data_IF_994351928796
#
_entry.id   IF_994351928796
#
_cell.length_a   1.000
_cell.length_b   1.000
_cell.length_c   1.000
_cell.angle_alpha   90.00
_cell.angle_beta   90.00
_cell.angle_gamma   90.00
#
_symmetry.space_group_name_H-M   'P 1'
#
loop_
_entity.id
_entity.type
_entity.pdbx_description
1 polymer ?
#
# COMPACT_ATOMS: atom_id res chain seq x y z
N UNK A 1 16.75 50.41 -27.66
CA UNK A 1 15.75 50.09 -26.55
C UNK A 1 15.47 48.73 -27.70
N UNK A 2 15.64 48.24 -28.80
CA UNK A 2 15.49 47.05 -29.64
C UNK A 2 16.31 45.71 -29.24
N UNK A 3 17.02 46.15 -28.48
CA UNK A 3 17.96 44.74 -27.55
C UNK A 3 17.08 43.98 -26.24
N UNK A 4 17.21 45.06 -25.48
CA UNK A 4 16.17 44.65 -24.62
C UNK A 4 14.73 43.80 -24.73
N UNK A 5 14.18 44.83 -25.62
CA UNK A 5 12.85 44.00 -25.95
C UNK A 5 13.18 42.35 -26.63
N UNK A 6 13.96 41.99 -26.70
CA UNK A 6 14.19 40.62 -27.54
C UNK A 6 14.61 39.72 -26.33
N UNK A 7 15.71 40.35 -25.41
CA UNK A 7 16.76 39.61 -24.33
C UNK A 7 15.21 39.49 -23.64
N UNK A 8 14.22 39.79 -23.25
CA UNK A 8 12.92 39.97 -22.47
C UNK A 8 11.84 38.86 -22.96
N UNK A 9 11.58 39.11 -24.29
CA UNK A 9 10.95 37.81 -24.73
C UNK A 9 11.89 36.65 -24.71
N UNK A 10 13.25 36.25 -25.11
CA UNK A 10 13.66 35.05 -25.14
C UNK A 10 13.71 34.18 -23.71
N UNK A 11 13.68 35.49 -22.72
CA UNK A 11 14.11 34.58 -21.14
C UNK A 11 12.38 34.30 -21.00
N UNK A 12 10.99 34.81 -21.44
CA UNK A 12 9.66 34.85 -21.22
C UNK A 12 9.62 33.53 -21.61
N UNK A 13 10.18 32.84 -23.12
CA UNK A 13 10.11 31.76 -23.62
C UNK A 13 10.64 30.68 -23.09
N UNK A 14 12.06 30.73 -22.76
CA UNK A 14 12.96 30.02 -21.62
C UNK A 14 11.85 29.54 -20.26
N UNK A 15 10.97 30.81 -19.50
CA UNK A 15 10.18 30.14 -18.41
C UNK A 15 9.39 29.15 -18.60
N UNK A 16 8.26 29.80 -19.70
CA UNK A 16 7.02 28.71 -20.55
C UNK A 16 7.72 27.62 -20.87
N UNK A 17 9.27 27.20 -21.49
CA UNK A 17 9.80 25.79 -22.04
C UNK A 17 9.70 24.73 -20.54
N UNK A 18 9.66 25.49 -19.10
CA UNK A 18 10.43 25.33 -17.91
C UNK A 18 9.39 24.20 -17.12
N UNK A 19 7.52 24.61 -17.56
CA UNK A 19 6.54 23.83 -16.73
C UNK A 19 5.85 22.92 -17.78
N UNK A 20 6.54 22.05 -18.82
CA UNK A 20 5.65 21.30 -19.16
C UNK A 20 5.88 19.99 -18.46
N UNK A 21 4.40 19.69 -18.16
CA UNK A 21 4.14 17.94 -17.05
C UNK A 21 5.09 17.12 -17.77
N UNK A 22 6.07 16.40 -17.46
CA UNK A 22 6.88 15.15 -18.03
C UNK A 22 5.80 13.79 -18.05
N UNK A 23 4.76 14.03 -17.65
CA UNK A 23 3.81 12.95 -17.58
C UNK A 23 2.27 12.91 -18.20
N UNK A 24 2.67 14.09 -19.28
CA UNK A 24 1.52 14.19 -19.98
C UNK A 24 1.27 13.40 -20.89
N UNK A 25 1.75 12.81 -21.74
CA UNK A 25 1.19 11.15 -22.18
C UNK A 25 0.42 10.09 -21.40
N UNK A 26 1.24 9.76 -20.07
CA UNK A 26 1.00 8.63 -19.20
C UNK A 26 -0.33 9.17 -18.60
N UNK A 27 -0.63 10.86 -18.16
CA UNK A 27 -1.84 11.14 -17.76
C UNK A 27 -3.28 10.99 -18.93
N UNK A 28 -2.96 11.09 -20.26
CA UNK A 28 -4.12 11.11 -21.25
C UNK A 28 -4.24 9.39 -21.21
N UNK A 29 -2.94 8.48 -21.23
CA UNK A 29 -3.02 7.06 -20.86
C UNK A 29 -3.98 6.47 -20.16
N UNK A 30 -4.14 7.12 -18.81
CA UNK A 30 -4.41 6.99 -17.54
C UNK A 30 -6.20 7.42 -17.57
N UNK A 31 -6.34 8.35 -18.52
CA UNK A 31 -7.86 9.11 -18.65
C UNK A 31 -8.60 8.17 -19.73
N UNK A 32 -7.87 7.57 -20.63
CA UNK A 32 -7.98 6.30 -21.13
C UNK A 32 -8.76 5.40 -21.34
N UNK A 33 -7.76 4.83 -20.33
CA UNK A 33 -8.01 3.61 -19.63
C UNK A 33 -9.50 3.62 -18.37
N UNK A 34 -9.41 5.14 -17.52
CA UNK A 34 -10.66 5.40 -17.03
C UNK A 34 -12.19 5.12 -17.77
N UNK A 35 -11.76 5.49 -18.98
CA UNK A 35 -13.04 5.78 -19.79
C UNK A 35 -13.78 4.84 -20.43
N UNK A 36 -12.64 3.67 -20.67
CA UNK A 36 -12.56 2.44 -21.24
C UNK A 36 -13.36 1.35 -20.18
N UNK A 37 -13.00 1.65 -18.57
CA UNK A 37 -13.57 1.20 -17.59
C UNK A 37 -15.36 1.63 -17.12
N UNK A 38 -15.31 3.15 -17.01
CA UNK A 38 -16.47 3.55 -17.38
C UNK A 38 -17.35 2.94 -18.63
N UNK A 39 -16.86 2.87 -19.77
CA UNK A 39 -17.95 2.44 -20.48
C UNK A 39 -18.01 0.47 -20.80
N UNK A 40 -17.37 -0.43 -19.80
CA UNK A 40 -17.63 -1.31 -19.33
C UNK A 40 -18.66 -1.60 -18.53
N UNK A 41 -18.32 -0.52 -17.46
CA UNK A 41 -19.60 -0.55 -15.92
C UNK A 41 -20.69 -0.45 -16.32
N UNK A 42 -20.85 0.15 -17.95
CA UNK A 42 -22.06 0.57 -18.27
C UNK A 42 -23.10 -0.73 -19.14
N UNK A 43 -21.97 -2.09 -19.58
CA UNK A 43 -22.34 -2.70 -20.51
C UNK A 43 -23.08 -3.96 -19.28
N UNK A 44 -24.47 -4.53 -19.11
CA UNK A 44 -25.45 -5.30 -18.58
C UNK A 44 -26.22 -6.11 -19.32
N UNK A 45 -25.88 -7.51 -19.24
CA UNK A 45 -25.04 -8.15 -18.57
C UNK A 45 -23.40 -7.98 -19.03
N UNK A 46 -22.43 -8.07 -18.36
CA UNK A 46 -21.21 -7.75 -18.80
C UNK A 46 -20.95 -9.20 -19.31
N UNK A 47 -21.10 -10.38 -19.01
CA UNK A 47 -20.81 -11.82 -18.98
C UNK A 47 -22.14 -12.83 -19.20
N UNK A 48 -22.99 -12.45 -20.36
CA UNK A 48 -24.19 -13.42 -20.02
C UNK A 48 -24.45 -14.55 -20.25
N UNK A 49 -25.18 -15.56 -19.01
CA UNK A 49 -25.34 -17.06 -18.59
C UNK A 49 -25.71 -17.43 -19.80
N UNK A 50 -24.71 -18.80 -20.21
CA UNK A 50 -24.99 -19.08 -21.60
C UNK A 50 -25.44 -20.54 -20.69
N UNK A 51 -26.53 -20.98 -21.00
CA UNK A 51 -27.11 -22.74 -20.46
C UNK A 51 -28.48 -22.60 -20.93
N UNK A 52 -28.67 -23.56 -21.09
CA UNK A 52 -29.90 -23.99 -21.62
C UNK A 52 -30.81 -24.90 -20.50
N UNK A 53 -30.51 -24.52 -19.14
CA UNK A 53 -31.28 -24.63 -18.04
C UNK A 53 -31.51 -23.44 -17.36
N UNK A 54 -31.12 -22.41 -17.72
CA UNK A 54 -31.39 -21.35 -17.31
C UNK A 54 -32.11 -20.23 -18.02
N UNK A 55 -33.46 -19.71 -17.51
CA UNK A 55 -34.13 -18.89 -18.23
C UNK A 55 -33.85 -17.35 -17.45
N UNK A 56 -33.11 -16.54 -18.79
CA UNK A 56 -32.80 -15.23 -18.58
C UNK A 56 -34.09 -14.21 -18.67
N UNK A 57 -34.33 -13.43 -17.63
CA UNK A 57 -35.07 -12.47 -17.76
C UNK A 57 -35.23 -11.68 -19.29
N UNK A 58 -36.03 -11.39 -19.91
CA UNK A 58 -36.59 -10.98 -21.29
C UNK A 58 -36.32 -9.31 -21.25
N UNK A 59 -36.33 -8.55 -20.05
CA UNK A 59 -34.93 -7.60 -19.70
C UNK A 59 -34.40 -6.94 -18.66
N UNK A 60 -33.25 -6.68 -18.67
CA UNK A 60 -32.72 -5.67 -17.66
C UNK A 60 -33.72 -5.29 -16.14
N UNK A 61 -33.13 -5.37 -15.53
CA UNK A 61 -33.19 -4.57 -14.13
C UNK A 61 -32.12 -4.07 -13.22
N UNK A 62 -32.03 -2.89 -13.59
CA UNK A 62 -31.12 -2.06 -12.50
C UNK A 62 -30.82 -1.88 -11.34
N UNK A 63 -30.46 -2.31 -10.11
CA UNK A 63 -30.82 -1.70 -8.67
C UNK A 63 -30.11 -0.52 -8.61
N UNK A 64 -30.65 0.56 -7.78
CA UNK A 64 -30.42 1.83 -7.71
C UNK A 64 -29.17 1.84 -6.27
N UNK A 65 -29.09 0.62 -5.37
CA UNK A 65 -28.35 0.60 -4.59
C UNK A 65 -26.60 -0.18 -5.06
N UNK A 66 -25.65 0.81 -5.28
CA UNK A 66 -24.58 0.19 -5.77
C UNK A 66 -23.37 1.08 -5.34
N UNK A 67 -21.96 1.08 -5.60
CA UNK A 67 -21.19 1.58 -5.40
C UNK A 67 -19.28 1.36 -6.34
N UNK A 68 -19.09 2.19 -5.55
CA UNK A 68 -16.84 1.78 -5.93
C UNK A 68 -16.54 0.71 -5.05
N UNK A 69 -15.68 -0.14 -5.24
CA UNK A 69 -14.98 -0.85 -4.37
C UNK A 69 -14.39 -0.01 -2.82
N UNK A 70 -14.26 -0.38 -1.87
CA UNK A 70 -13.82 0.14 -0.94
C UNK A 70 -12.56 -0.64 -0.19
N UNK A 71 -11.31 0.55 0.18
CA UNK A 71 -10.22 -0.21 0.38
C UNK A 71 -10.54 -0.11 2.00
N UNK A 72 -9.64 -1.42 2.22
CA UNK A 72 -10.21 -2.07 3.96
C UNK A 72 -8.48 -2.09 4.27
N UNK A 73 -7.54 -1.80 3.92
CA UNK A 73 -6.13 -2.23 4.38
C UNK A 73 -5.12 -0.78 3.31
N UNK A 74 -4.17 -0.67 4.33
CA UNK A 74 -3.17 0.22 3.37
C UNK A 74 -1.92 -0.58 3.57
N UNK A 75 -1.26 -0.95 2.72
CA UNK A 75 -0.02 -1.36 2.76
C UNK A 75 0.96 -0.32 2.29
N UNK A 76 1.94 -0.43 3.12
CA UNK A 76 3.35 0.66 3.27
C UNK A 76 4.56 -0.20 2.74
N UNK A 77 4.94 0.41 1.94
CA UNK A 77 6.44 -0.04 0.89
C UNK A 77 7.38 0.83 1.54
N UNK A 78 8.70 0.52 0.34
CA UNK A 78 9.92 1.17 0.35
C UNK A 78 9.95 1.10 -1.08
N UNK A 79 10.47 2.04 -2.27
CA UNK A 79 10.72 1.64 -3.42
C UNK A 79 11.96 0.93 -3.56
N UNK A 80 12.82 0.34 -2.48
CA UNK A 80 13.93 0.17 -3.22
C UNK A 80 14.93 0.51 -4.29
N UNK A 81 14.69 2.26 -4.64
CA UNK A 81 15.08 2.87 -5.87
C UNK A 81 16.04 3.76 -5.31
N UNK A 82 16.96 4.63 -5.97
CA UNK A 82 17.56 5.83 -5.68
C UNK A 82 16.88 6.70 -5.32
N UNK A 83 15.98 7.15 -6.03
CA UNK A 83 15.25 8.25 -6.51
C UNK A 83 13.71 7.91 -6.60
N UNK A 84 12.93 9.70 -6.20
CA UNK A 84 11.61 9.80 -6.42
C UNK A 84 11.01 9.35 -7.54
N UNK A 85 11.93 10.30 -8.54
CA UNK A 85 11.86 10.04 -10.17
C UNK A 85 11.77 8.90 -11.04
N UNK A 86 13.01 8.00 -10.50
CA UNK A 86 12.85 6.56 -10.80
C UNK A 86 11.95 6.04 -10.38
N UNK A 87 11.00 5.55 -9.03
CA UNK A 87 9.77 5.02 -8.75
C UNK A 87 8.64 5.82 -9.83
N UNK A 88 8.74 6.83 -9.96
CA UNK A 88 7.65 7.80 -10.87
C UNK A 88 7.85 6.95 -12.09
N UNK A 89 8.76 7.38 -12.76
CA UNK A 89 9.49 6.63 -13.94
C UNK A 89 8.97 4.66 -14.01
N UNK A 90 9.36 4.19 -12.93
CA UNK A 90 8.71 2.78 -12.80
C UNK A 90 7.43 2.56 -13.43
N UNK A 91 6.68 3.52 -12.57
CA UNK A 91 5.11 3.16 -12.43
C UNK A 91 4.52 3.71 -13.52
N UNK A 92 5.50 4.35 -14.67
CA UNK A 92 4.87 4.60 -15.65
C UNK A 92 5.13 3.90 -16.82
N UNK A 93 5.97 2.83 -16.94
CA UNK A 93 6.10 2.33 -17.63
C UNK A 93 5.82 0.65 -17.99
N UNK A 94 4.77 0.33 -18.63
CA UNK A 94 3.89 -0.66 -19.06
C UNK A 94 4.74 -2.04 -18.53
N UNK A 95 5.31 -2.57 -19.04
CA UNK A 95 6.32 -3.51 -18.83
C UNK A 95 6.39 -4.36 -17.53
N UNK A 96 6.62 -3.07 -16.73
CA UNK A 96 7.27 -3.07 -15.25
C UNK A 96 5.80 -4.04 -14.58
N UNK A 97 4.34 -3.52 -14.87
CA UNK A 97 3.34 -3.95 -14.41
C UNK A 97 3.10 -4.21 -13.02
N UNK A 98 3.84 -2.78 -12.53
CA UNK A 98 3.40 -2.55 -11.30
C UNK A 98 2.82 -0.88 -10.96
N UNK A 99 2.31 -0.75 -9.77
CA UNK A 99 1.67 0.36 -10.02
C UNK A 99 1.46 0.78 -8.28
N UNK A 100 1.43 2.02 -7.35
CA UNK A 100 0.95 2.20 -6.37
C UNK A 100 0.16 3.38 -6.67
N UNK A 101 -0.65 3.62 -4.67
CA UNK A 101 -1.77 4.98 -5.23
C UNK A 101 -1.16 6.37 -4.57
N UNK A 102 -0.11 6.10 -3.76
CA UNK A 102 0.76 7.38 -3.47
C UNK A 102 2.24 6.77 -3.57
N UNK A 103 3.34 7.93 -3.65
CA UNK A 103 4.48 7.54 -3.90
C UNK A 103 4.80 8.84 -3.12
N UNK A 104 5.77 9.00 -1.72
CA UNK A 104 6.10 10.23 -1.07
C UNK A 104 7.46 10.09 -1.46
N UNK A 105 8.53 11.38 -1.61
CA UNK A 105 9.50 11.57 -1.60
C UNK A 105 10.27 11.54 -0.27
N UNK A 106 11.88 11.84 -0.38
CA UNK A 106 12.37 11.88 0.66
C UNK A 106 12.01 13.05 1.55
N UNK A 107 11.93 14.37 0.58
CA UNK A 107 11.78 15.85 0.80
C UNK A 107 10.31 15.73 1.57
N UNK A 108 9.50 14.75 1.48
CA UNK A 108 8.24 14.30 2.04
C UNK A 108 6.85 15.58 1.38
N UNK A 109 7.00 15.56 -0.40
CA UNK A 109 6.22 15.44 -1.92
C UNK A 109 5.57 14.40 -1.98
N UNK A 110 4.12 14.57 -1.49
CA UNK A 110 3.08 13.31 -2.10
C UNK A 110 2.99 13.29 -3.64
N UNK A 111 2.68 12.41 -4.26
CA UNK A 111 2.43 12.19 -5.68
C UNK A 111 1.46 10.80 -5.85
N UNK A 112 -0.01 11.38 -5.72
CA UNK A 112 -0.84 10.29 -5.84
C UNK A 112 -1.02 10.39 -7.91
N UNK A 113 -0.85 9.05 -7.67
CA UNK A 113 -0.91 8.10 -8.90
C UNK A 113 -1.56 7.45 -9.46
N UNK A 114 -2.60 6.68 -8.45
CA UNK A 114 -4.31 6.52 -9.23
C UNK A 114 -5.74 6.94 -7.71
N UNK A 115 -6.29 6.66 -8.75
CA UNK A 115 -7.20 6.92 -7.77
C UNK A 115 -7.72 5.27 -7.02
N UNK A 116 -8.12 5.85 -5.58
CA UNK A 116 -8.24 4.93 -4.47
C UNK A 116 -9.14 3.75 -5.04
N UNK A 117 -10.50 4.17 -5.50
CA UNK A 117 -11.28 3.21 -6.11
C UNK A 117 -10.99 2.22 -7.06
N UNK A 118 -9.68 2.48 -7.47
CA UNK A 118 -8.71 1.60 -8.67
C UNK A 118 -8.03 0.12 -7.63
N UNK A 119 -8.15 -0.04 -8.48
CA UNK A 119 -7.04 -1.56 -7.93
C UNK A 119 -5.02 -1.37 -8.55
N UNK A 120 -4.59 -1.24 -7.48
CA UNK A 120 -3.18 -0.73 -7.66
C UNK A 120 -2.67 -1.79 -7.82
N UNK A 121 -1.37 -2.28 -8.52
CA UNK A 121 -0.70 -3.71 -8.85
C UNK A 121 0.69 -3.45 -7.79
N UNK A 122 0.56 -3.60 -6.38
CA UNK A 122 1.39 -2.83 -5.34
C UNK A 122 1.86 -4.37 -4.43
N UNK A 123 1.36 -5.24 -4.70
CA UNK A 123 0.83 -5.88 -3.28
C UNK A 123 1.91 -7.68 -3.77
N UNK A 124 1.34 -8.01 -5.29
CA UNK A 124 1.74 -9.12 -6.02
C UNK A 124 1.19 -10.13 -5.25
N UNK A 125 1.47 -11.58 -5.26
CA UNK A 125 0.80 -12.73 -4.80
C UNK A 125 0.79 -12.50 -3.08
N UNK A 126 0.12 -12.29 -2.19
CA UNK A 126 0.43 -11.82 -1.06
C UNK A 126 -1.07 -12.17 -0.12
N UNK A 127 -0.87 -12.29 1.02
CA UNK A 127 -2.25 -12.92 2.15
C UNK A 127 -1.65 -11.94 3.76
N UNK A 128 -3.53 -11.62 3.56
CA UNK A 128 -2.85 -11.14 5.15
C UNK A 128 -4.66 -12.36 5.53
N UNK A 129 -4.41 -13.04 7.00
CA UNK A 129 -5.50 -13.51 7.47
C UNK A 129 -5.79 -14.44 6.31
N UNK A 130 -7.40 -14.08 5.82
CA UNK A 130 -8.21 -14.54 4.66
C UNK A 130 -8.05 -14.07 3.59
N UNK A 131 -7.58 -13.14 3.47
CA UNK A 131 -7.71 -11.52 2.41
C UNK A 131 -6.10 -12.17 1.50
N UNK A 132 -6.56 -12.79 0.38
CA UNK A 132 -5.78 -13.37 -0.80
C UNK A 132 -5.24 -12.36 -1.62
N UNK A 133 -6.47 -10.93 -2.03
CA UNK A 133 -6.14 -10.49 -2.87
C UNK A 133 -5.85 -8.86 -2.28
N UNK A 134 -4.71 -8.74 -1.83
CA UNK A 134 -4.45 -7.52 -1.43
C UNK A 134 -4.24 -6.61 -2.22
N UNK A 135 -3.93 -6.50 -3.69
CA UNK A 135 -4.24 -5.45 -4.50
C UNK A 135 -5.54 -5.16 -4.39
N UNK A 136 -6.53 -5.90 -4.57
CA UNK A 136 -8.19 -5.75 -4.36
C UNK A 136 -8.37 -4.79 -3.57
N UNK A 137 -8.26 -5.17 -2.17
CA UNK A 137 -8.20 -4.70 -0.82
C UNK A 137 -7.71 -3.46 -0.11
N UNK A 138 -6.38 -3.25 -0.74
CA UNK A 138 -5.58 -2.47 -0.13
C UNK A 138 -5.41 -1.16 -1.12
N UNK A 139 -4.89 0.05 -0.02
CA UNK A 139 -4.14 1.25 -0.98
C UNK A 139 -2.65 0.87 -0.63
N UNK A 140 -1.69 1.06 -1.66
CA UNK A 140 -0.16 1.03 -1.44
C UNK A 140 0.07 2.41 -1.55
N UNK A 141 1.02 2.79 -0.29
CA UNK A 141 2.25 3.96 -0.40
C UNK A 141 3.66 3.35 -0.18
N UNK A 142 4.36 4.01 -1.33
CA UNK A 142 5.68 3.49 -1.69
C UNK A 142 6.59 5.15 -0.98
N UNK A 143 7.67 4.66 -0.23
CA UNK A 143 8.14 5.84 0.50
C UNK A 143 9.65 5.56 -0.38
N UNK A 144 10.36 6.68 -0.70
CA UNK A 144 11.55 6.85 -1.45
C UNK A 144 12.55 6.53 -0.53
N UNK A 145 12.98 5.32 -0.57
CA UNK A 145 14.12 4.36 0.69
C UNK A 145 14.59 3.44 -0.28
N UNK A 146 15.65 3.18 -0.35
CA UNK A 146 16.82 2.26 -0.74
C UNK A 146 16.37 0.71 -0.24
N UNK A 147 16.23 0.77 1.18
CA UNK A 147 16.00 -0.65 2.15
C UNK A 147 16.58 -0.55 2.91
N UNK A 148 17.89 0.32 3.40
CA UNK A 148 19.06 0.53 3.74
C UNK A 148 19.39 1.65 4.36
N UNK A 149 18.57 2.63 4.70
CA UNK A 149 18.52 4.06 5.44
C UNK A 149 17.31 3.80 6.09
N UNK A 150 17.70 4.50 7.07
CA UNK A 150 16.31 5.54 7.96
C UNK A 150 15.30 6.43 7.14
N UNK A 151 13.97 6.36 7.21
CA UNK A 151 13.24 7.25 6.48
C UNK A 151 13.07 8.73 7.39
N UNK A 152 13.19 9.74 6.58
CA UNK A 152 13.27 11.21 6.50
C UNK A 152 12.13 11.54 7.42
N UNK A 153 11.96 12.29 8.38
CA UNK A 153 11.31 12.88 9.25
C UNK A 153 9.81 13.61 8.66
N UNK A 154 10.18 14.33 7.19
CA UNK A 154 9.49 14.89 6.68
C UNK A 154 8.47 13.42 5.52
N UNK A 155 9.17 12.77 5.31
CA UNK A 155 8.35 11.94 4.37
C UNK A 155 7.13 11.47 5.19
N UNK A 156 7.53 10.84 6.63
CA UNK A 156 6.95 9.99 8.04
C UNK A 156 5.93 10.81 7.89
N UNK A 157 6.25 12.58 8.18
CA UNK A 157 4.91 13.28 8.64
C UNK A 157 3.96 13.48 7.47
N UNK A 158 4.31 13.37 6.16
CA UNK A 158 3.48 13.14 5.60
C UNK A 158 2.61 11.90 5.04
N UNK A 159 3.58 11.00 5.54
CA UNK A 159 3.00 9.70 5.57
C UNK A 159 1.32 9.80 6.48
N UNK A 160 2.21 10.04 7.82
CA UNK A 160 0.90 10.21 9.03
C UNK A 160 -0.83 11.12 7.97
N UNK A 161 0.04 12.31 7.57
CA UNK A 161 -1.34 13.06 7.27
C UNK A 161 -1.86 12.15 6.30
N UNK A 162 -1.35 11.64 5.13
CA UNK A 162 -2.12 11.04 4.33
C UNK A 162 -3.09 8.95 5.43
N UNK A 163 -2.41 8.50 5.72
CA UNK A 163 -2.67 7.61 6.68
C UNK A 163 -3.97 8.50 7.60
N UNK A 164 -3.98 9.42 8.11
CA UNK A 164 -5.28 9.81 9.07
C UNK A 164 -6.66 10.54 7.62
N UNK A 165 -6.26 11.29 6.67
CA UNK A 165 -7.00 11.45 5.79
C UNK A 165 -7.91 9.52 5.48
N UNK A 166 -6.78 8.61 5.12
CA UNK A 166 -7.56 7.39 4.56
C UNK A 166 -8.17 6.59 5.48
N UNK A 167 -7.61 6.58 6.74
CA UNK A 167 -8.35 6.27 7.63
C UNK A 167 -9.94 6.55 8.15
N UNK A 168 -10.04 8.28 8.39
CA UNK A 168 -11.56 8.46 8.43
C UNK A 168 -11.84 8.76 6.94
N UNK A 169 -11.69 8.60 5.60
CA UNK A 169 -12.32 8.74 4.51
C UNK A 169 -12.97 7.28 4.38
N UNK A 170 -12.41 6.23 4.41
CA UNK A 170 -12.88 4.82 4.25
C UNK A 170 -13.02 4.01 6.03
N UNK A 171 -12.94 4.31 7.04
CA UNK A 171 -12.94 3.61 8.02
C UNK A 171 -12.52 2.34 8.07
N UNK A 172 -10.96 2.46 7.65
CA UNK A 172 -9.89 1.67 8.04
C UNK A 172 -9.63 1.26 9.00
N UNK A 173 -9.68 -0.36 9.67
CA UNK A 173 -9.15 -0.30 11.27
C UNK A 173 -7.87 -0.16 12.05
N UNK A 174 -7.54 0.47 12.65
CA UNK A 174 -6.13 0.23 12.98
C UNK A 174 -5.26 -0.69 12.93
N UNK A 175 -6.04 -2.21 12.93
CA UNK A 175 -4.85 -2.91 12.82
C UNK A 175 -4.74 -3.36 10.99
N UNK A 176 -5.28 -2.56 10.36
CA UNK A 176 -5.20 -2.63 8.76
C UNK A 176 -4.17 -1.99 8.12
N UNK A 177 -3.24 -1.21 8.66
CA UNK A 177 -1.85 -0.74 8.85
C UNK A 177 -0.84 -1.67 8.46
N UNK A 178 -0.37 -2.20 7.64
CA UNK A 178 0.56 -3.60 7.56
C UNK A 178 1.60 -3.02 7.11
N UNK A 179 2.67 -3.68 6.61
CA UNK A 179 3.98 -3.98 5.69
C UNK A 179 4.02 -4.79 4.71
N UNK A 180 4.34 -4.89 3.70
CA UNK A 180 4.50 -5.42 2.41
C UNK A 180 5.53 -6.48 2.68
N UNK A 181 6.66 -6.34 3.65
CA UNK A 181 6.87 -7.97 3.85
C UNK A 181 6.07 -8.65 5.17
N UNK A 182 5.06 -8.11 5.55
CA UNK A 182 4.06 -8.56 6.49
C UNK A 182 3.09 -9.72 5.84
N UNK A 183 2.58 -9.21 4.83
CA UNK A 183 1.62 -10.32 3.52
C UNK A 183 2.31 -10.67 2.89
N UNK A 184 3.59 -10.60 2.48
CA UNK A 184 4.37 -11.54 1.66
C UNK A 184 5.80 -11.89 2.10
N UNK A 185 5.79 -12.41 3.18
CA UNK A 185 6.89 -12.37 4.55
C UNK A 185 8.17 -13.12 3.31
N UNK A 186 7.90 -14.43 2.37
CA UNK A 186 8.82 -14.79 1.82
C UNK A 186 9.49 -14.65 0.40
N UNK A 187 8.63 -13.24 -0.31
CA UNK A 187 9.14 -12.35 -1.17
C UNK A 187 9.84 -11.25 -1.22
N UNK A 188 9.52 -10.51 0.18
CA UNK A 188 9.57 -9.00 0.61
C UNK A 188 10.09 -8.66 1.90
N UNK A 189 10.77 -8.08 1.97
CA UNK A 189 11.26 -7.01 2.95
C UNK A 189 10.86 -5.36 3.43
N UNK A 190 9.88 -4.74 2.54
CA UNK A 190 9.52 -3.47 2.74
C UNK A 190 8.45 -3.34 3.44
N UNK A 191 7.79 -2.46 4.43
CA UNK A 191 9.48 -1.43 4.57
C UNK A 191 10.40 -2.17 5.51
N UNK A 192 11.61 -1.34 5.46
CA UNK A 192 13.21 -2.07 6.35
C UNK A 192 12.83 -1.99 7.60
N UNK A 193 13.64 -2.83 8.39
CA UNK A 193 13.30 -3.03 10.07
C UNK A 193 13.46 -1.46 10.44
N UNK A 194 13.94 -0.42 10.15
CA UNK A 194 14.21 0.81 10.15
C UNK A 194 12.96 1.75 10.37
N UNK A 195 11.99 1.23 9.84
CA UNK A 195 10.25 2.15 9.86
C UNK A 195 10.17 1.84 11.09
N UNK A 196 9.41 3.11 11.41
CA UNK A 196 8.77 3.49 12.74
C UNK A 196 7.45 2.92 13.14
N UNK A 197 7.16 1.79 12.95
CA UNK A 197 6.16 1.01 13.27
C UNK A 197 5.29 1.95 14.63
N UNK A 198 5.99 1.83 15.76
CA UNK A 198 5.85 2.07 17.29
C UNK A 198 5.49 3.22 16.96
N UNK A 199 5.39 4.29 16.38
CA UNK A 199 4.92 5.92 16.03
C UNK A 199 3.89 6.01 14.84
N UNK A 200 3.53 4.79 14.23
CA UNK A 200 2.30 4.78 13.41
C UNK A 200 1.45 3.97 14.53
N UNK A 201 1.25 3.21 15.18
CA UNK A 201 0.68 2.73 15.99
C UNK A 201 0.13 3.60 17.20
N UNK A 202 1.09 4.27 17.76
CA UNK A 202 0.82 5.42 18.64
C UNK A 202 0.07 6.58 18.21
N UNK A 203 0.06 6.72 16.81
CA UNK A 203 -0.80 7.71 15.99
C UNK A 203 -2.28 6.97 15.60
N UNK A 204 -2.37 5.60 16.29
CA UNK A 204 -3.48 4.71 15.71
C UNK A 204 -3.54 4.21 14.42
N UNK A 205 -2.47 3.71 13.84
CA UNK A 205 -1.81 3.02 12.66
C UNK A 205 -1.18 1.68 13.06
N UNK A 206 -2.06 1.28 12.72
CA UNK A 206 -1.09 -0.79 12.85
C UNK A 206 -1.22 -0.90 14.18
N UNK A 207 -0.62 -2.04 14.49
CA UNK A 207 -0.60 -2.82 16.14
C UNK A 207 0.79 -2.55 16.60
N UNK A 208 0.14 -2.26 18.17
CA UNK A 208 1.62 -2.80 18.83
C UNK A 208 1.18 -3.09 20.15
N UNK A 209 2.59 -3.59 20.83
CA UNK A 209 2.69 -4.39 22.53
C UNK A 209 2.63 -3.12 23.00
N UNK A 210 2.00 -3.21 24.28
CA UNK A 210 2.27 -2.73 25.29
C UNK A 210 3.22 -3.04 26.25
N UNK A 211 3.99 -1.74 27.14
CA UNK A 211 5.75 -2.03 27.86
C UNK A 211 5.37 -3.30 28.74
N UNK A 212 4.09 -2.87 29.84
CA UNK A 212 3.75 -4.17 30.87
C UNK A 212 3.60 -5.24 29.86
N UNK A 213 4.11 -6.29 29.97
CA UNK A 213 3.89 -7.90 29.35
C UNK A 213 3.49 -8.61 30.44
N UNK A 214 2.46 -9.74 30.07
CA UNK A 214 2.03 -10.47 30.71
C UNK A 214 3.34 -12.22 30.30
N UNK A 215 3.29 -12.73 31.42
CA UNK A 215 3.65 -13.82 30.88
C UNK A 215 2.83 -14.68 30.70
N UNK A 216 3.93 -15.47 29.73
CA UNK A 216 3.78 -16.44 28.48
C UNK A 216 3.25 -17.32 29.30
N UNK A 217 2.08 -18.61 28.81
CA UNK A 217 1.33 -20.01 29.29
C UNK A 217 2.34 -20.62 28.71
N UNK A 218 2.67 -21.44 29.48
CA UNK A 218 3.92 -23.02 28.77
C UNK A 218 3.28 -23.68 28.21
N UNK A 219 2.05 -23.92 27.43
CA UNK A 219 0.64 -24.06 26.45
C UNK A 219 1.08 -23.53 25.68
N UNK A 220 1.32 -22.34 25.48
CA UNK A 220 1.10 -21.02 24.16
C UNK A 220 2.11 -21.75 22.82
N UNK A 221 1.29 -21.89 22.02
CA UNK A 221 1.68 -21.40 20.68
C UNK A 221 2.21 -20.75 19.37
N UNK A 222 3.23 -20.17 20.01
CA UNK A 222 3.72 -19.04 19.15
C UNK A 222 3.37 -18.59 17.45
N UNK A 223 3.67 -19.81 16.56
CA UNK A 223 3.07 -20.16 15.40
C UNK A 223 1.47 -19.94 15.01
N UNK A 224 1.04 -19.84 16.51
CA UNK A 224 -0.76 -20.16 15.97
C UNK A 224 -1.15 -19.40 16.54
N UNK A 225 -0.16 -17.76 17.29
CA UNK A 225 -0.65 -16.64 17.60
C UNK A 225 -0.14 -15.61 16.31
N UNK A 226 0.75 -16.33 15.58
CA UNK A 226 1.22 -15.41 13.99
C UNK A 226 0.12 -15.58 13.40
N UNK A 227 -0.50 -16.74 13.17
CA UNK A 227 -1.68 -16.89 12.55
C UNK A 227 -2.68 -16.31 12.57
N UNK A 228 -3.19 -16.09 13.85
CA UNK A 228 -3.86 -15.14 14.26
C UNK A 228 -4.08 -13.68 14.32
N UNK A 229 -2.90 -13.25 14.29
CA UNK A 229 -2.32 -11.62 14.07
C UNK A 229 -2.95 -11.40 12.71
N UNK A 230 -2.43 -12.38 11.65
CA UNK A 230 -2.47 -12.51 10.25
C UNK A 230 -1.96 -12.90 9.24
N UNK A 231 -0.04 -13.32 9.86
CA UNK A 231 0.90 -14.13 9.53
C UNK A 231 0.65 -15.31 8.33
N UNK A 232 1.08 -15.22 7.08
CA UNK A 232 0.82 -16.24 6.66
C UNK A 232 1.99 -17.17 6.86
N UNK A 233 1.98 -18.82 7.66
CA UNK A 233 2.78 -19.12 8.23
C UNK A 233 3.34 -20.65 7.42
N UNK A 234 2.58 -20.68 6.21
CA UNK A 234 3.27 -21.74 5.32
C UNK A 234 4.93 -22.27 5.63
N UNK A 235 5.49 -20.59 5.79
CA UNK A 235 7.07 -20.56 6.21
C UNK A 235 7.35 -20.27 7.14
N UNK A 236 7.04 -20.52 8.27
CA UNK A 236 7.21 -20.41 9.42
C UNK A 236 8.71 -19.74 9.93
N UNK A 237 9.55 -19.48 9.12
CA UNK A 237 10.87 -19.30 9.70
C UNK A 237 10.52 -17.31 8.83
N UNK A 238 10.13 -17.43 7.25
CA UNK A 238 9.44 -16.35 6.70
C UNK A 238 9.09 -15.23 7.94
N UNK A 239 7.43 -15.96 8.15
CA UNK A 239 7.05 -15.21 9.32
C UNK A 239 7.64 -14.79 10.34
N UNK A 240 8.27 -15.56 11.04
CA UNK A 240 9.11 -15.02 12.02
C UNK A 240 9.89 -13.96 11.91
N UNK A 241 10.43 -13.75 10.79
CA UNK A 241 11.32 -13.06 10.80
C UNK A 241 10.66 -11.42 10.50
N UNK A 242 9.55 -11.81 9.72
CA UNK A 242 8.06 -10.56 9.21
C UNK A 242 8.09 -9.90 10.44
N UNK A 243 7.65 -10.72 11.12
CA UNK A 243 7.30 -10.27 12.93
C UNK A 243 8.33 -9.85 13.31
N UNK A 244 9.43 -10.26 13.43
CA UNK A 244 10.39 -9.52 14.09
C UNK A 244 10.87 -8.45 13.61
N UNK A 245 10.88 -7.95 12.40
CA UNK A 245 11.44 -6.88 11.19
C UNK A 245 10.17 -5.82 11.76
N UNK A 246 9.06 -5.86 11.85
CA UNK A 246 7.85 -4.92 11.93
C UNK A 246 7.92 -4.98 14.15
N UNK A 247 7.85 -5.62 14.50
CA UNK A 247 7.99 -5.34 16.15
C UNK A 247 9.09 -5.37 17.04
N UNK A 248 10.53 -5.40 16.43
CA UNK A 248 11.17 -5.77 16.87
C UNK A 248 12.29 -4.67 16.34
N UNK A 249 12.36 -4.58 15.23
CA UNK A 249 13.67 -4.03 14.16
C UNK A 249 14.76 -4.95 13.98
N UNK A 250 14.35 -6.38 13.87
CA UNK A 250 15.11 -7.38 13.84
C UNK A 250 14.83 -8.23 13.24
N UNK A 251 15.81 -8.49 11.94
CA UNK A 251 15.99 -9.83 10.70
C UNK A 251 16.87 -10.71 11.16
N UNK A 252 16.90 -10.92 12.53
CA UNK A 252 17.74 -12.49 12.48
C UNK A 252 16.46 -13.47 12.26
N UNK A 253 17.00 -14.58 12.00
CA UNK A 253 16.28 -16.15 11.86
C UNK A 253 16.04 -16.76 13.03
N UNK A 254 14.50 -17.44 13.63
CA UNK A 254 14.57 -18.19 14.81
C UNK A 254 13.56 -17.25 15.43
N UNK A 255 12.78 -18.45 16.51
CA UNK A 255 11.69 -17.51 17.46
C UNK A 255 12.61 -17.27 18.32
N UNK A 256 12.67 -16.40 19.02
CA UNK A 256 13.25 -16.08 20.42
C UNK A 256 12.27 -16.14 21.53
N UNK A 257 12.64 -16.04 22.91
CA UNK A 257 11.96 -15.77 24.27
C UNK A 257 10.95 -14.66 24.14
N UNK A 258 11.66 -13.51 23.31
CA UNK A 258 11.23 -12.28 23.60
C UNK A 258 9.92 -12.04 22.28
N UNK A 259 10.46 -12.51 21.12
CA UNK A 259 9.66 -12.73 19.84
C UNK A 259 8.23 -13.18 20.41
N UNK A 260 8.22 -14.52 21.37
CA UNK A 260 6.94 -15.33 21.34
C UNK A 260 6.74 -14.57 22.97
N UNK A 261 7.17 -13.63 23.77
CA UNK A 261 6.01 -13.08 25.01
C UNK A 261 5.94 -11.63 23.54
N UNK A 262 5.85 -11.36 22.75
CA UNK A 262 5.08 -10.12 22.17
C UNK A 262 3.98 -10.75 21.21
N UNK A 263 4.08 -12.18 20.26
CA UNK A 263 3.09 -12.27 19.79
C UNK A 263 2.35 -12.75 21.14
N UNK A 264 2.22 -13.54 21.98
CA UNK A 264 1.21 -13.75 23.24
C UNK A 264 0.93 -12.16 23.71
N UNK A 265 1.16 -11.52 23.96
CA UNK A 265 0.64 -10.23 24.25
C UNK A 265 -0.04 -9.35 23.15
N UNK A 266 0.10 -9.51 22.21
CA UNK A 266 -0.20 -8.88 20.88
C UNK A 266 -1.96 -9.61 20.72
N UNK A 267 -1.59 -11.07 20.42
CA UNK A 267 -2.77 -12.09 20.63
C UNK A 267 -3.76 -11.99 21.64
N UNK A 268 -3.33 -11.53 22.91
CA UNK A 268 -3.97 -11.37 23.99
C UNK A 268 -4.75 -10.09 24.21
N UNK A 269 -3.76 -9.22 23.42
CA UNK A 269 -4.68 -7.70 23.33
C UNK A 269 -5.73 -7.12 22.33
N UNK A 270 -5.34 -7.78 21.25
CA UNK A 270 -6.24 -7.63 20.16
C UNK A 270 -7.31 -8.71 19.57
N UNK A 271 -6.93 -9.78 20.39
CA UNK A 271 -7.80 -11.03 19.53
C UNK A 271 -8.17 -12.14 20.75
#
# INVERSE_FOLDING_TARGET
>A
MKKSISFLLLVLVILFACNRNPYKETNRFYKDQVNKFADNLKKIPNEPIISDTVKNAPYWVGTTNFGMRKPFYVIIHHTAQHSTDETLKTFTIPRTAVSSHYVIGKDGVVYQMLNNYLRGQHAGVSRWGNQLDMNSASIGIELDNTGFTNFDSAQINSLLVILNQLKKTYAIPTANFIGHGDIAPTRKNDPNWRFPWKLLAEKGYGLWYDELRDTVPANFNPIMGLRIIGYDVKDTSAAIVAFKRHFMQDTTRGMTPLATELIYNLHKKYF
#
